data_IF_943087051739
#
_entry.id   IF_943087051739
#
_cell.length_a   1.000
_cell.length_b   1.000
_cell.length_c   1.000
_cell.angle_alpha   90.00
_cell.angle_beta   90.00
_cell.angle_gamma   90.00
#
_symmetry.space_group_name_H-M   'P 1'
#
loop_
_entity.id
_entity.type
_entity.pdbx_description
1 polymer ?
#
# COMPACT_ATOMS: atom_id res chain seq x y z
N UNK A 1 3.36 -14.12 -1.85
CA UNK A 1 3.09 -14.80 -2.94
C UNK A 1 1.94 -13.87 -3.70
N UNK A 2 1.45 -12.94 -3.87
CA UNK A 2 0.69 -11.96 -4.08
C UNK A 2 1.41 -10.66 -4.51
N UNK A 3 2.43 -10.18 -4.10
CA UNK A 3 3.32 -9.47 -4.35
C UNK A 3 5.00 -10.12 -4.55
N UNK A 4 5.01 -10.88 -5.11
CA UNK A 4 6.88 -11.53 -5.05
C UNK A 4 7.05 -11.05 -6.61
N UNK A 5 6.53 -10.14 -7.42
CA UNK A 5 7.09 -9.69 -8.05
C UNK A 5 7.51 -8.03 -7.71
N UNK A 6 7.70 -7.72 -6.46
CA UNK A 6 7.92 -6.59 -6.43
C UNK A 6 9.63 -6.77 -6.00
N UNK A 7 10.17 -8.05 -5.87
CA UNK A 7 11.36 -8.45 -5.63
C UNK A 7 11.26 -9.29 -4.13
N UNK A 8 13.14 -9.39 -3.58
CA UNK A 8 12.92 -9.43 -2.55
C UNK A 8 13.14 -8.62 -1.41
N UNK A 9 12.87 -8.41 -0.04
CA UNK A 9 12.80 -7.44 0.66
C UNK A 9 13.19 -8.21 1.79
N UNK A 10 14.34 -7.55 2.54
CA UNK A 10 14.78 -7.75 4.03
C UNK A 10 14.23 -6.90 4.96
N UNK A 11 14.16 -7.65 5.95
CA UNK A 11 14.02 -6.91 7.04
C UNK A 11 15.13 -6.27 7.74
N UNK A 12 15.29 -5.39 8.30
CA UNK A 12 16.84 -5.14 8.75
C UNK A 12 16.61 -6.02 9.88
N UNK A 13 18.55 -6.33 9.79
CA UNK A 13 19.08 -6.73 11.43
C UNK A 13 20.05 -6.45 11.53
N UNK A 14 20.24 -5.40 12.82
CA UNK A 14 21.60 -4.34 13.02
C UNK A 14 21.28 -3.54 12.06
N UNK A 15 20.46 -2.75 12.10
CA UNK A 15 21.17 -1.89 10.91
C UNK A 15 21.78 -0.52 12.03
N UNK A 16 22.93 -0.31 11.34
CA UNK A 16 23.70 1.27 11.69
C UNK A 16 22.97 2.15 11.18
N UNK A 17 22.58 2.97 12.01
CA UNK A 17 21.67 4.14 11.40
C UNK A 17 22.24 5.57 11.81
N UNK A 18 23.55 5.82 12.51
CA UNK A 18 24.42 6.43 12.65
C UNK A 18 25.04 7.51 11.72
N UNK A 19 24.62 7.28 10.39
CA UNK A 19 25.08 7.74 9.01
C UNK A 19 24.12 7.40 8.06
N UNK A 20 22.91 7.24 8.31
CA UNK A 20 21.74 7.07 7.36
C UNK A 20 20.93 8.46 6.91
N UNK A 21 20.50 8.04 5.86
CA UNK A 21 19.45 8.71 5.23
C UNK A 21 17.85 8.06 5.37
N UNK A 22 17.64 7.94 6.52
CA UNK A 22 16.03 7.49 6.51
C UNK A 22 15.11 7.83 5.60
N UNK A 23 14.33 7.37 4.71
CA UNK A 23 13.30 7.53 4.49
C UNK A 23 11.97 6.50 4.44
N UNK A 24 10.94 7.19 5.18
CA UNK A 24 9.89 6.36 6.08
C UNK A 24 8.98 6.78 4.67
N UNK A 25 7.92 5.37 4.17
CA UNK A 25 7.16 5.80 3.35
C UNK A 25 5.40 4.66 4.03
N UNK A 26 4.43 5.49 4.18
CA UNK A 26 3.15 4.75 4.50
C UNK A 26 2.99 4.85 5.63
N UNK A 27 3.29 5.64 6.65
CA UNK A 27 3.80 4.90 7.71
C UNK A 27 2.89 6.29 8.99
N UNK A 28 1.77 5.88 9.39
CA UNK A 28 1.07 7.54 10.20
C UNK A 28 1.85 7.37 11.17
N UNK A 29 2.46 6.35 11.83
CA UNK A 29 3.37 6.72 13.43
C UNK A 29 4.52 5.48 13.53
N UNK A 30 5.67 6.12 14.20
CA UNK A 30 6.77 5.94 14.36
C UNK A 30 6.56 4.05 15.06
N UNK A 31 5.96 3.60 15.75
CA UNK A 31 5.66 2.59 16.17
C UNK A 31 5.18 1.32 15.19
N UNK A 32 4.55 2.01 13.83
CA UNK A 32 4.34 0.71 12.90
C UNK A 32 5.75 0.73 12.18
N UNK A 33 6.80 1.07 12.41
CA UNK A 33 7.93 1.03 11.51
C UNK A 33 8.70 -0.81 11.87
N UNK A 34 8.76 -1.29 10.84
CA UNK A 34 9.79 -2.45 11.04
C UNK A 34 11.09 -2.76 12.09
N UNK A 35 11.40 -1.31 12.36
CA UNK A 35 12.41 -1.74 13.03
C UNK A 35 12.72 -0.39 14.14
N UNK A 36 12.38 0.09 15.07
CA UNK A 36 12.20 1.27 16.13
C UNK A 36 13.66 2.03 15.95
N UNK A 37 14.62 1.18 15.69
CA UNK A 37 15.68 2.28 15.88
C UNK A 37 16.66 3.18 14.76
N UNK A 38 15.68 3.05 13.23
CA UNK A 38 15.62 4.17 12.60
C UNK A 38 15.66 5.56 13.23
N UNK A 39 14.98 5.87 14.55
CA UNK A 39 14.76 7.04 14.87
C UNK A 39 16.15 7.91 15.15
N UNK A 40 16.86 6.76 15.34
CA UNK A 40 18.47 7.23 15.37
C UNK A 40 19.39 7.94 14.72
N UNK A 41 18.58 8.17 13.16
CA UNK A 41 19.39 8.07 11.82
C UNK A 41 19.58 10.31 12.11
N UNK A 42 20.43 10.30 11.65
CA UNK A 42 20.65 12.33 11.56
C UNK A 42 19.63 12.43 10.62
N UNK A 43 19.12 12.01 9.94
CA UNK A 43 18.42 12.80 8.77
C UNK A 43 17.07 11.51 8.81
N UNK A 44 15.94 11.88 8.90
CA UNK A 44 14.68 11.26 8.39
C UNK A 44 13.67 12.19 7.24
N UNK A 45 13.13 11.87 6.18
CA UNK A 45 12.35 11.86 5.56
C UNK A 45 11.16 10.88 5.90
N UNK A 46 9.90 11.59 6.30
CA UNK A 46 8.85 11.51 6.29
C UNK A 46 7.65 11.43 4.97
N UNK A 47 7.53 10.59 4.30
CA UNK A 47 6.53 10.56 3.02
C UNK A 47 5.17 9.77 3.30
N UNK A 48 3.85 10.52 4.11
CA UNK A 48 2.44 9.85 4.22
C UNK A 48 1.42 10.27 3.66
N UNK A 49 0.30 9.80 3.83
CA UNK A 49 -1.13 9.91 2.91
C UNK A 49 -1.94 9.74 3.98
N UNK A 50 -1.85 10.06 5.02
CA UNK A 50 -2.72 9.39 6.58
C UNK A 50 -3.24 10.21 7.20
N UNK A 51 -4.00 10.53 8.33
CA UNK A 51 -3.91 11.58 8.85
C UNK A 51 -3.12 11.66 9.89
N UNK A 52 -2.45 12.75 9.97
CA UNK A 52 -1.49 13.25 10.64
C UNK A 52 -1.38 13.28 12.09
N UNK A 53 -0.88 12.17 12.58
CA UNK A 53 -1.05 11.95 14.51
C UNK A 53 0.64 11.90 14.67
N UNK A 54 1.42 11.76 14.05
CA UNK A 54 2.82 12.03 14.31
C UNK A 54 3.87 12.04 13.23
N UNK A 55 4.20 13.43 13.26
CA UNK A 55 5.04 13.72 12.46
C UNK A 55 6.48 14.07 12.89
N UNK A 56 7.04 12.54 12.86
CA UNK A 56 8.51 12.37 13.43
C UNK A 56 9.89 12.43 12.75
N UNK A 57 9.71 12.56 11.17
CA UNK A 57 10.64 12.98 10.32
C UNK A 57 11.56 14.39 10.63
N UNK A 58 12.58 14.56 10.30
CA UNK A 58 12.84 15.87 10.12
C UNK A 58 12.07 16.15 9.07
N UNK A 59 11.80 15.98 7.98
CA UNK A 59 10.93 16.04 6.87
C UNK A 59 9.83 15.28 6.71
N UNK A 60 8.53 16.19 6.62
CA UNK A 60 7.36 15.09 6.42
C UNK A 60 6.54 16.10 5.45
N UNK A 61 6.69 15.30 4.63
CA UNK A 61 5.66 15.15 3.48
C UNK A 61 4.01 14.47 3.91
N UNK A 62 3.46 15.23 4.36
CA UNK A 62 2.02 14.46 4.64
C UNK A 62 1.14 15.42 3.56
N UNK A 63 0.44 14.41 2.88
CA UNK A 63 -0.75 15.02 2.14
C UNK A 63 -1.78 14.15 2.43
N UNK A 64 -2.92 14.71 1.67
CA UNK A 64 -4.36 13.66 1.92
C UNK A 64 -4.51 13.50 0.27
N UNK A 65 -3.99 12.49 -0.43
CA UNK A 65 -3.61 11.42 -0.82
C UNK A 65 -4.56 10.30 -0.97
N UNK A 66 -5.33 9.99 -2.26
CA UNK A 66 -6.12 8.18 -1.92
C UNK A 66 -4.86 7.44 -1.78
N UNK A 67 -3.44 7.41 -2.17
CA UNK A 67 -2.26 6.22 -1.77
C UNK A 67 -1.07 7.35 -1.08
N UNK A 68 -0.13 6.77 -0.84
CA UNK A 68 1.43 7.32 -0.75
C UNK A 68 2.17 6.88 -1.86
N UNK A 69 1.62 6.13 -2.97
CA UNK A 69 2.54 6.20 -4.22
C UNK A 69 1.81 7.13 -4.87
N UNK A 70 0.59 7.78 -4.81
CA UNK A 70 0.58 8.96 -5.88
C UNK A 70 1.26 9.99 -5.52
N UNK A 71 1.59 10.22 -4.15
CA UNK A 71 2.73 11.48 -3.26
C UNK A 71 3.76 11.79 -3.95
N UNK A 72 4.50 10.08 -4.01
CA UNK A 72 5.81 9.79 -4.61
C UNK A 72 5.80 9.91 -5.60
N UNK A 73 4.94 9.48 -6.97
CA UNK A 73 4.68 9.71 -7.85
C UNK A 73 4.58 10.87 -8.82
N UNK A 74 3.58 11.57 -8.09
CA UNK A 74 3.59 13.59 -8.28
C UNK A 74 4.92 14.15 -7.78
N UNK A 75 5.43 13.84 -6.86
CA UNK A 75 6.63 15.00 -6.22
C UNK A 75 7.80 14.43 -7.40
N UNK A 76 7.80 13.19 -7.62
CA UNK A 76 8.90 12.94 -8.81
C UNK A 76 8.27 13.28 -10.15
N UNK A 77 7.37 13.92 -10.84
CA UNK A 77 7.11 14.43 -11.98
C UNK A 77 7.61 15.79 -11.88
N UNK A 78 6.98 16.22 -10.31
CA UNK A 78 7.42 17.89 -10.56
C UNK A 78 8.55 17.74 -10.26
N UNK A 79 9.66 17.54 -9.68
CA UNK A 79 11.24 17.22 -9.89
C UNK A 79 11.93 17.13 -10.87
N UNK A 80 11.05 16.75 -12.05
CA UNK A 80 11.39 16.44 -13.28
C UNK A 80 12.10 15.10 -13.31
N UNK A 81 11.90 14.29 -12.22
CA UNK A 81 12.62 12.91 -12.18
C UNK A 81 11.88 11.99 -13.45
N UNK A 82 12.92 10.97 -13.95
CA UNK A 82 12.21 10.03 -14.93
C UNK A 82 11.92 8.32 -13.73
N UNK A 83 10.97 8.54 -14.17
CA UNK A 83 10.41 7.27 -13.34
C UNK A 83 10.46 6.36 -14.55
N UNK A 84 11.26 5.23 -13.62
CA UNK A 84 11.82 4.28 -14.60
C UNK A 84 10.67 3.14 -14.52
N UNK A 85 10.90 2.01 -15.25
CA UNK A 85 9.45 0.88 -15.94
C UNK A 85 9.16 0.33 -14.13
N UNK A 86 10.33 -0.58 -13.56
CA UNK A 86 9.96 -0.82 -12.65
C UNK A 86 9.57 -0.27 -11.34
N UNK A 87 10.13 1.44 -11.41
CA UNK A 87 9.18 2.30 -10.13
C UNK A 87 8.08 2.75 -10.55
N UNK A 88 7.96 2.63 -11.77
CA UNK A 88 6.24 3.03 -12.25
C UNK A 88 5.73 2.18 -11.96
N UNK A 89 5.48 0.62 -12.29
CA UNK A 89 5.17 -0.47 -11.56
C UNK A 89 4.72 -0.96 -10.56
N UNK A 90 5.51 -0.68 -9.73
CA UNK A 90 5.66 -0.91 -8.41
C UNK A 90 4.42 0.61 -7.46
N UNK A 91 4.81 1.88 -8.04
CA UNK A 91 4.00 3.00 -7.73
C UNK A 91 2.36 2.75 -8.48
N UNK A 92 2.35 1.91 -9.55
CA UNK A 92 1.16 1.70 -10.23
C UNK A 92 0.49 0.77 -9.06
N UNK A 93 1.14 -0.34 -8.88
CA UNK A 93 0.31 -1.19 -8.21
C UNK A 93 0.21 -0.69 -6.32
N UNK A 94 0.64 0.18 -5.63
CA UNK A 94 0.54 0.96 -4.74
C UNK A 94 -0.77 1.51 -4.90
N UNK A 95 -0.60 2.20 -5.68
CA UNK A 95 -1.97 3.19 -6.09
C UNK A 95 -3.33 2.42 -6.62
N UNK A 96 -3.66 1.28 -7.04
CA UNK A 96 -4.24 0.15 -7.72
C UNK A 96 -4.84 -0.61 -6.05
N UNK A 97 -3.93 -0.55 -5.31
CA UNK A 97 -4.31 -1.36 -3.90
C UNK A 97 -4.95 -0.54 -3.08
N UNK A 98 -4.20 0.67 -2.77
CA UNK A 98 -4.84 1.97 -1.97
C UNK A 98 -5.96 2.14 -1.99
N UNK A 99 -6.32 2.36 -3.42
CA UNK A 99 -7.39 2.87 -3.95
C UNK A 99 -8.16 2.07 -4.48
N UNK A 100 -9.02 0.85 -3.71
CA UNK A 100 -9.60 -0.16 -3.67
C UNK A 100 -9.74 -0.35 -5.17
N UNK A 101 -8.90 -0.65 -6.59
CA UNK A 101 -8.49 -0.11 -7.83
C UNK A 101 -9.19 0.73 -8.41
N UNK A 102 -9.11 2.15 -7.80
CA UNK A 102 -9.82 3.55 -7.96
C UNK A 102 -11.28 3.21 -7.75
N UNK A 103 -11.58 3.14 -7.07
CA UNK A 103 -13.28 2.72 -6.26
C UNK A 103 -13.53 3.56 -5.28
N UNK A 104 -12.61 3.60 -4.18
CA UNK A 104 -12.42 4.39 -3.34
C UNK A 104 -12.49 5.68 -3.38
N UNK A 105 -13.74 6.72 -2.26
CA UNK A 105 -13.44 7.72 -1.99
C UNK A 105 -12.07 8.63 -2.03
N UNK A 106 -12.06 9.82 -2.40
CA UNK A 106 -10.89 10.32 -2.40
C UNK A 106 -9.67 10.40 -3.73
N UNK A 107 -10.51 8.88 -4.53
CA UNK A 107 -9.79 9.24 -5.81
C UNK A 107 -10.49 10.45 -7.07
N UNK A 108 -9.98 10.99 -7.59
CA UNK A 108 -9.88 12.26 -8.49
C UNK A 108 -9.42 12.05 -10.00
N UNK A 109 -9.90 12.91 -10.85
CA UNK A 109 -8.94 13.81 -12.21
C UNK A 109 -7.09 13.09 -11.36
N UNK A 110 -7.02 13.76 -11.09
CA UNK A 110 -5.76 13.88 -10.83
C UNK A 110 -4.72 12.72 -10.85
N UNK A 111 -5.47 11.44 -9.82
CA UNK A 111 -5.03 10.55 -9.20
C UNK A 111 -4.82 9.69 -10.43
N UNK A 112 -6.11 9.81 -11.28
CA UNK A 112 -6.24 8.84 -12.70
C UNK A 112 -5.17 9.28 -13.41
N UNK A 113 -4.82 10.87 -13.79
CA UNK A 113 -3.99 11.49 -14.70
C UNK A 113 -2.42 10.53 -14.28
N UNK A 114 -1.97 10.47 -12.47
CA UNK A 114 -1.18 10.00 -12.11
C UNK A 114 -0.76 8.51 -12.78
N UNK A 115 -1.50 7.69 -12.50
CA UNK A 115 -1.67 6.42 -12.76
C UNK A 115 -1.75 6.40 -14.47
N UNK A 116 -2.04 7.39 -15.08
CA UNK A 116 -1.87 7.42 -16.49
C UNK A 116 -0.33 7.31 -16.88
N UNK A 117 0.20 8.38 -16.32
CA UNK A 117 1.52 8.90 -16.29
C UNK A 117 2.54 7.38 -16.04
N UNK A 118 2.50 6.62 -15.24
CA UNK A 118 2.86 5.42 -14.68
C UNK A 118 2.88 4.40 -16.08
N UNK A 119 1.80 4.19 -16.65
CA UNK A 119 1.61 3.42 -17.62
C UNK A 119 2.55 3.87 -18.87
N UNK A 120 3.06 5.35 -19.05
CA UNK A 120 3.81 5.53 -20.05
C UNK A 120 4.76 4.65 -19.82
N UNK A 121 5.50 4.63 -18.89
CA UNK A 121 7.20 3.71 -18.63
C UNK A 121 6.94 2.53 -19.11
N UNK A 122 5.66 1.82 -20.11
CA UNK A 122 5.57 0.70 -20.72
C UNK A 122 5.81 -0.69 -19.87
N UNK A 123 5.80 -0.43 -18.84
CA UNK A 123 5.66 -2.12 -17.84
C UNK A 123 4.64 -2.95 -18.40
N UNK A 124 4.56 -4.13 -18.54
CA UNK A 124 3.23 -5.07 -18.60
C UNK A 124 2.31 -5.23 -17.43
N UNK A 125 1.23 -4.43 -17.92
CA UNK A 125 0.20 -4.15 -17.23
C UNK A 125 -0.70 -5.38 -17.24
N UNK A 126 -0.83 -5.98 -18.15
CA UNK A 126 -1.45 -7.08 -18.24
C UNK A 126 -1.42 -8.01 -16.76
N UNK A 127 0.30 -8.50 -17.06
CA UNK A 127 1.17 -9.32 -15.73
C UNK A 127 0.57 -8.81 -14.59
N UNK A 128 0.88 -7.32 -14.18
CA UNK A 128 1.17 -6.93 -12.92
C UNK A 128 -0.87 -6.84 -12.64
N UNK A 129 -1.44 -6.97 -13.25
CA UNK A 129 -3.21 -6.93 -13.14
C UNK A 129 -3.26 -8.29 -12.71
N UNK A 130 -2.80 -9.17 -13.28
CA UNK A 130 -2.71 -10.90 -13.00
C UNK A 130 -2.24 -10.92 -11.51
N UNK A 131 -1.30 -10.70 -11.41
CA UNK A 131 -0.45 -10.47 -9.94
C UNK A 131 -1.91 -10.33 -8.92
N UNK A 132 -1.79 -8.58 -9.05
CA UNK A 132 -2.73 -8.52 -8.00
C UNK A 132 -3.95 -8.90 -7.85
N UNK A 133 -4.68 -9.34 -8.83
CA UNK A 133 -5.75 -9.88 -8.82
C UNK A 133 -5.80 -11.58 -8.74
N UNK A 134 -4.47 -12.19 -8.48
CA UNK A 134 -4.17 -13.23 -8.30
C UNK A 134 -5.33 -13.91 -6.76
N UNK A 135 -6.14 -14.83 -6.61
CA UNK A 135 -6.67 -15.33 -5.15
C UNK A 135 -5.92 -16.67 -4.87
N UNK A 136 -5.51 -17.22 -4.04
CA UNK A 136 -5.45 -18.86 -3.52
C UNK A 136 -6.59 -19.33 -3.60
N UNK A 137 -6.84 -20.49 -4.00
CA UNK A 137 -8.15 -21.25 -3.43
C UNK A 137 -8.14 -21.35 -1.99
N UNK A 138 -7.67 -21.23 -1.18
CA UNK A 138 -8.52 -21.36 0.01
C UNK A 138 -9.24 -20.02 0.57
N UNK A 139 -8.42 -19.09 -0.31
CA UNK A 139 -8.98 -17.55 0.19
C UNK A 139 -10.38 -18.05 -0.56
N UNK A 140 -10.52 -18.23 -1.87
CA UNK A 140 -11.56 -17.94 -2.57
C UNK A 140 -12.61 -19.37 -1.71
N UNK A 141 -12.56 -20.55 -0.88
CA UNK A 141 -13.20 -21.12 -0.35
C UNK A 141 -13.75 -20.51 1.18
N UNK A 142 -12.98 -19.85 1.30
CA UNK A 142 -13.12 -18.68 2.89
C UNK A 142 -13.87 -17.89 2.53
N UNK A 143 -14.16 -16.83 1.32
CA UNK A 143 -14.66 -15.78 1.06
C UNK A 143 -16.10 -16.32 0.85
N UNK A 144 -16.41 -17.47 0.35
CA UNK A 144 -17.62 -18.14 -0.35
C UNK A 144 -18.21 -18.57 1.27
N UNK A 145 -17.03 -19.38 1.86
CA UNK A 145 -18.07 -19.74 3.23
C UNK A 145 -18.42 -18.68 3.90
N UNK A 146 -17.89 -17.72 4.46
CA UNK A 146 -18.63 -16.08 5.35
C UNK A 146 -19.36 -15.91 4.53
N UNK A 147 -19.69 -15.86 3.11
CA UNK A 147 -20.89 -15.54 2.40
C UNK A 147 -22.19 -16.78 2.86
N UNK A 148 -21.77 -17.25 2.97
CA UNK A 148 -23.23 -18.33 3.19
C UNK A 148 -23.42 -18.29 4.77
N UNK A 149 -22.64 -17.24 5.35
CA UNK A 149 -23.01 -17.19 7.21
C UNK A 149 -24.07 -15.70 6.96
N UNK A 150 -23.78 -15.29 6.07
CA UNK A 150 -24.68 -13.61 5.78
C UNK A 150 -25.84 -14.11 6.23
N UNK A 151 -26.60 -13.21 7.29
CA UNK A 151 -27.90 -13.16 8.05
C UNK A 151 -28.08 -11.35 7.86
N UNK A 152 -29.85 -11.23 7.41
CA UNK A 152 -30.61 -10.07 6.96
C UNK A 152 -31.55 -9.69 8.20
N UNK A 153 -31.53 -9.11 9.09
CA UNK A 153 -32.19 -8.73 10.28
C UNK A 153 -33.71 -8.16 9.51
N UNK A 154 -34.95 -8.23 10.08
CA UNK A 154 -35.96 -7.42 9.82
C UNK A 154 -35.56 -5.91 9.10
N UNK A 155 -34.70 -5.14 10.17
CA UNK A 155 -34.31 -3.92 9.87
C UNK A 155 -33.29 -3.35 8.53
N UNK A 156 -32.70 -4.58 7.89
CA UNK A 156 -31.91 -4.31 6.74
C UNK A 156 -30.63 -4.54 7.15
N UNK A 157 -29.99 -4.74 8.41
CA UNK A 157 -28.67 -5.11 9.16
C UNK A 157 -28.41 -6.32 8.88
N UNK A 158 -27.22 -6.13 7.97
CA UNK A 158 -26.58 -7.48 7.37
C UNK A 158 -25.71 -7.68 8.68
N UNK A 159 -25.34 -8.93 8.61
CA UNK A 159 -24.05 -9.22 9.87
C UNK A 159 -23.88 -11.00 9.32
N UNK A 160 -22.76 -11.18 9.82
CA UNK A 160 -22.07 -12.60 9.92
C UNK A 160 -21.31 -12.60 10.69
N UNK A 161 -21.35 -14.28 11.58
CA UNK A 161 -20.63 -14.43 12.62
C UNK A 161 -19.52 -15.98 11.97
N UNK A 162 -17.97 -15.43 12.04
CA UNK A 162 -17.07 -16.38 11.76
C UNK A 162 -16.19 -16.99 12.76
N UNK A 163 -16.47 -18.11 13.77
CA UNK A 163 -16.10 -18.47 14.39
C UNK A 163 -14.37 -18.66 14.63
N UNK A 164 -13.41 -18.88 15.27
CA UNK A 164 -12.03 -19.09 15.32
C UNK A 164 -11.47 -20.22 14.67
N UNK A 165 -11.85 -21.13 14.72
CA UNK A 165 -12.30 -22.78 14.16
C UNK A 165 -12.51 -22.54 12.55
N UNK A 166 -13.37 -21.76 12.06
CA UNK A 166 -13.08 -22.05 10.56
C UNK A 166 -12.32 -21.00 10.30
N UNK A 167 -12.05 -20.05 10.74
CA UNK A 167 -10.66 -18.74 9.85
C UNK A 167 -9.41 -20.36 10.07
N UNK A 168 -8.84 -21.07 10.81
CA UNK A 168 -7.83 -21.94 11.60
C UNK A 168 -8.10 -22.97 10.21
N UNK A 169 -9.39 -23.64 9.70
CA UNK A 169 -9.70 -24.40 9.35
C UNK A 169 -9.05 -24.01 7.60
N UNK A 170 -8.98 -22.70 7.30
CA UNK A 170 -8.71 -22.19 5.88
C UNK A 170 -6.72 -21.81 5.74
N UNK A 171 -6.54 -21.89 6.90
CA UNK A 171 -4.97 -21.93 7.03
C UNK A 171 -4.41 -20.63 7.04
#
# INVERSE_FOLDING_TARGET
KRFEFLGNWTLPNNVDYSDAFVIQVDNATRHRSADPDFINAPCILKIDHHLVVDSYGHYNVEKKKPSCCEIIAEDAINAGLTIGKEAARCLYAGMVTDTGRFAYPGVNSDTLRTAATMLDAEFDFSELMSHINKREMKNVKFIAYAYNQLQVTEKGVVWMYIPQSAIDSFG
#
